data_IF_474043631125
#
_entry.id   IF_474043631125
#
_cell.length_a   1.000
_cell.length_b   1.000
_cell.length_c   1.000
_cell.angle_alpha   90.00
_cell.angle_beta   90.00
_cell.angle_gamma   90.00
#
_symmetry.space_group_name_H-M   'P 1'
#
loop_
_entity.id
_entity.type
_entity.pdbx_description
1 polymer ?
#
# COMPACT_ATOMS: atom_id res chain seq x y z
N UNK A 1 -47.64 29.00 16.45
CA UNK A 1 -47.43 28.89 17.43
C UNK A 1 -46.07 28.56 17.99
N UNK A 2 -45.23 29.59 18.31
CA UNK A 2 -44.49 29.65 19.82
C UNK A 2 -43.87 28.55 19.90
N UNK A 3 -42.26 28.58 20.25
CA UNK A 3 -41.31 28.60 21.38
C UNK A 3 -41.76 28.44 22.23
N UNK A 4 -41.28 27.68 22.71
CA UNK A 4 -40.42 27.18 24.72
C UNK A 4 -39.47 27.64 24.83
N UNK A 5 -38.78 28.87 25.45
CA UNK A 5 -37.53 29.11 25.69
C UNK A 5 -37.28 28.83 27.44
N UNK A 6 -35.95 28.22 27.79
CA UNK A 6 -35.67 28.46 28.88
C UNK A 6 -36.25 28.17 30.22
N UNK A 7 -35.84 28.22 31.50
CA UNK A 7 -35.30 28.60 33.05
C UNK A 7 -33.89 28.48 33.53
N UNK A 8 -32.93 29.26 33.68
CA UNK A 8 -31.78 28.98 34.60
C UNK A 8 -31.99 29.53 35.81
N UNK A 9 -31.39 28.62 37.29
CA UNK A 9 -31.22 29.27 38.49
C UNK A 9 -29.56 28.94 38.42
N UNK A 10 -29.11 30.05 38.67
CA UNK A 10 -27.36 30.25 39.32
C UNK A 10 -27.47 30.37 40.36
N UNK A 11 -26.53 29.53 41.26
CA UNK A 11 -25.99 29.83 42.75
C UNK A 11 -24.45 30.74 42.74
N UNK A 12 -24.42 31.68 43.49
CA UNK A 12 -23.76 32.28 43.45
C UNK A 12 -22.17 32.05 44.06
N UNK A 13 -21.22 31.79 44.21
CA UNK A 13 -20.31 32.07 44.88
C UNK A 13 -18.98 32.96 44.78
N UNK A 14 -18.91 34.10 45.58
CA UNK A 14 -18.45 34.52 46.06
C UNK A 14 -16.20 34.19 46.25
N UNK A 15 -15.69 35.13 45.73
CA UNK A 15 -14.71 35.25 46.61
C UNK A 15 -13.23 35.86 45.92
N UNK A 16 -11.94 36.04 45.21
CA UNK A 16 -10.84 36.29 45.11
C UNK A 16 -10.52 36.22 43.78
N UNK A 17 -10.14 36.98 43.21
CA UNK A 17 -9.24 37.23 41.69
C UNK A 17 -7.96 37.45 42.31
N UNK A 18 -7.58 36.51 42.59
CA UNK A 18 -5.65 36.23 42.67
C UNK A 18 -5.54 36.23 40.93
N UNK A 19 -4.99 37.57 40.67
CA UNK A 19 -4.23 37.81 39.84
C UNK A 19 -3.24 37.27 39.43
N UNK A 20 -3.33 35.50 39.51
CA UNK A 20 -1.67 35.02 39.37
C UNK A 20 -1.29 35.16 37.87
N UNK A 21 -0.38 36.43 37.88
CA UNK A 21 0.83 36.80 36.84
C UNK A 21 1.38 35.84 36.57
N UNK A 22 1.32 34.71 35.85
CA UNK A 22 2.61 33.68 35.80
C UNK A 22 3.42 34.05 34.51
N UNK A 23 4.87 34.28 34.97
CA UNK A 23 5.64 34.88 34.14
C UNK A 23 5.36 33.76 32.94
N UNK A 24 5.42 33.63 31.94
CA UNK A 24 5.55 33.26 30.79
C UNK A 24 6.98 31.83 30.70
N UNK A 25 6.75 31.26 30.92
CA UNK A 25 7.97 29.81 30.75
C UNK A 25 8.84 30.37 29.75
N UNK A 26 9.55 30.82 29.69
CA UNK A 26 10.40 30.46 27.98
C UNK A 26 10.13 29.14 27.52
N UNK A 27 11.00 28.41 28.50
CA UNK A 27 10.81 27.04 27.78
C UNK A 27 9.31 26.13 27.00
N UNK A 28 8.52 27.08 28.06
CA UNK A 28 7.19 26.49 27.01
C UNK A 28 6.62 27.48 25.98
N UNK A 29 7.07 28.52 25.62
CA UNK A 29 7.36 29.46 25.04
C UNK A 29 7.96 28.89 23.47
N UNK A 30 9.02 28.75 23.67
CA UNK A 30 10.12 27.75 22.89
C UNK A 30 9.48 26.70 22.37
N UNK A 31 9.05 25.84 22.90
CA UNK A 31 8.49 24.38 22.43
C UNK A 31 7.43 24.75 21.78
N UNK A 32 6.60 25.78 22.21
CA UNK A 32 5.26 26.39 21.44
C UNK A 32 5.83 26.55 19.89
N UNK A 33 6.90 27.51 19.95
CA UNK A 33 7.26 28.02 18.97
C UNK A 33 7.87 27.42 18.05
N UNK A 34 8.67 26.09 18.48
CA UNK A 34 9.84 25.26 17.23
C UNK A 34 8.18 24.24 16.65
N UNK A 35 7.78 23.68 17.63
CA UNK A 35 6.02 22.75 16.99
C UNK A 35 5.22 23.58 16.14
N UNK A 36 4.94 25.21 16.14
CA UNK A 36 4.41 25.72 15.49
C UNK A 36 5.57 25.90 14.03
N UNK A 37 6.72 25.89 14.20
CA UNK A 37 7.66 26.05 12.78
C UNK A 37 7.75 24.68 12.28
N UNK A 38 7.43 23.93 12.97
CA UNK A 38 7.30 22.38 12.20
C UNK A 38 5.69 21.91 11.53
N UNK A 39 4.96 22.10 12.01
CA UNK A 39 3.45 22.68 11.20
C UNK A 39 3.50 23.29 10.21
N UNK A 40 4.20 24.46 9.95
CA UNK A 40 4.62 25.30 8.97
C UNK A 40 5.01 24.73 7.82
N UNK A 41 6.23 24.17 8.33
CA UNK A 41 6.95 23.34 7.40
C UNK A 41 6.36 21.90 6.69
N UNK A 42 5.67 21.28 7.62
CA UNK A 42 4.44 19.99 7.15
C UNK A 42 3.89 20.16 6.37
N UNK A 43 3.03 21.41 6.21
CA UNK A 43 1.85 21.90 5.20
C UNK A 43 2.52 22.59 4.08
N UNK A 44 3.64 23.27 3.96
CA UNK A 44 4.19 23.93 2.74
C UNK A 44 5.14 23.38 2.26
N UNK A 45 6.09 21.73 2.47
CA UNK A 45 7.09 21.88 1.58
C UNK A 45 6.78 19.59 2.01
N UNK A 46 7.35 19.20 1.00
CA UNK A 46 7.46 17.50 0.63
C UNK A 46 8.35 16.82 1.75
N UNK A 47 8.92 17.41 2.22
CA UNK A 47 10.08 16.77 3.15
C UNK A 47 9.78 15.74 4.02
N UNK A 48 10.66 14.94 4.24
CA UNK A 48 9.32 13.75 5.14
C UNK A 48 9.50 14.38 6.95
N UNK A 49 8.71 14.00 7.15
CA UNK A 49 8.18 14.22 8.85
C UNK A 49 9.40 14.11 9.42
N UNK A 50 9.49 13.17 9.72
CA UNK A 50 10.74 12.77 10.82
C UNK A 50 12.17 13.81 10.04
N UNK A 51 12.48 14.22 9.06
CA UNK A 51 13.49 14.91 8.58
C UNK A 51 13.05 15.87 8.96
N UNK A 52 12.50 16.94 8.43
CA UNK A 52 11.47 17.90 9.47
C UNK A 52 11.76 18.19 10.76
N UNK A 53 11.38 17.02 11.37
CA UNK A 53 11.47 17.14 13.03
C UNK A 53 12.80 17.17 13.45
N UNK A 54 13.73 16.34 13.17
CA UNK A 54 15.57 16.08 13.25
C UNK A 54 15.88 17.54 12.81
N UNK A 55 15.72 17.77 12.26
CA UNK A 55 16.22 19.48 11.35
C UNK A 55 16.04 20.55 12.09
N UNK A 56 14.66 20.98 12.79
CA UNK A 56 14.32 21.77 13.13
C UNK A 56 15.38 21.20 14.59
N UNK A 57 14.79 20.20 15.52
CA UNK A 57 15.48 20.25 16.69
C UNK A 57 16.72 20.28 16.49
N UNK A 58 17.22 20.27 15.81
CA UNK A 58 18.78 20.53 15.29
C UNK A 58 19.28 22.32 15.21
N UNK A 59 18.21 22.92 14.77
CA UNK A 59 18.18 24.24 14.82
C UNK A 59 17.98 24.57 15.92
N UNK A 60 16.88 24.74 16.64
CA UNK A 60 16.69 25.39 17.98
C UNK A 60 16.33 24.28 18.96
N UNK A 61 17.75 24.02 19.74
CA UNK A 61 17.98 23.03 20.35
C UNK A 61 17.37 23.49 22.08
N UNK A 62 16.37 23.15 22.51
CA UNK A 62 15.65 22.95 23.60
C UNK A 62 16.18 22.99 25.16
N UNK A 63 15.77 23.59 25.78
CA UNK A 63 16.41 23.12 26.95
C UNK A 63 16.71 21.91 27.83
N UNK A 64 17.22 20.98 28.30
CA UNK A 64 17.37 19.83 28.63
C UNK A 64 16.10 19.35 29.27
N UNK A 65 15.23 20.45 30.31
CA UNK A 65 13.96 20.05 30.97
C UNK A 65 13.20 20.45 30.22
N UNK A 66 13.19 21.09 28.70
CA UNK A 66 11.96 21.27 27.93
C UNK A 66 12.17 20.16 26.36
N UNK A 67 13.30 19.52 26.25
CA UNK A 67 13.77 18.30 25.68
C UNK A 67 12.85 17.10 25.90
N UNK A 68 13.12 16.92 27.25
CA UNK A 68 12.51 15.87 28.00
C UNK A 68 10.61 15.79 27.70
N UNK A 69 10.34 16.76 28.26
CA UNK A 69 8.77 17.06 27.65
C UNK A 69 8.35 17.11 26.38
N UNK A 70 9.04 17.46 25.59
CA UNK A 70 8.76 17.80 24.07
C UNK A 70 8.16 16.79 22.96
N UNK A 71 7.20 16.58 22.50
CA UNK A 71 6.73 15.32 21.79
C UNK A 71 7.67 14.64 21.04
N UNK A 72 7.95 13.62 20.63
CA UNK A 72 8.75 12.59 19.87
C UNK A 72 8.41 12.61 18.68
N UNK A 73 9.25 12.64 17.79
CA UNK A 73 8.66 11.94 16.15
C UNK A 73 7.27 11.58 15.88
N UNK A 74 7.68 10.02 16.73
CA UNK A 74 6.81 9.26 16.27
C UNK A 74 5.24 9.76 17.12
N UNK A 75 5.36 10.32 18.04
CA UNK A 75 3.82 11.55 18.93
C UNK A 75 3.27 11.84 17.74
N UNK A 76 4.29 12.70 17.24
CA UNK A 76 3.80 13.81 15.98
C UNK A 76 3.68 13.35 14.99
N UNK A 77 3.85 11.73 14.59
CA UNK A 77 3.47 12.08 13.11
C UNK A 77 2.11 11.93 12.59
N UNK A 78 1.53 11.11 13.37
CA UNK A 78 -0.32 11.09 12.96
C UNK A 78 -0.42 12.19 12.70
N UNK A 79 -0.32 12.97 13.79
CA UNK A 79 -1.24 14.22 13.69
C UNK A 79 -0.41 14.81 12.38
N UNK A 80 0.66 15.48 12.23
CA UNK A 80 1.43 16.01 11.35
C UNK A 80 1.29 15.40 9.52
N UNK A 81 0.80 14.13 9.81
CA UNK A 81 0.78 13.32 8.29
C UNK A 81 -0.99 14.20 7.85
N UNK A 82 -1.90 13.49 8.95
CA UNK A 82 -3.03 14.56 8.53
C UNK A 82 -3.29 15.73 8.40
N UNK A 83 -2.34 16.17 8.70
CA UNK A 83 -2.27 18.28 8.43
C UNK A 83 -1.80 18.37 7.26
N UNK A 84 -0.89 17.60 7.03
CA UNK A 84 -0.45 17.74 5.76
C UNK A 84 -1.36 17.25 4.47
N UNK A 85 -1.92 16.24 4.85
CA UNK A 85 -3.07 15.68 4.04
C UNK A 85 -4.47 16.62 3.55
N UNK A 86 -4.42 17.46 4.83
CA UNK A 86 -5.79 18.41 4.79
C UNK A 86 -5.32 19.60 3.80
N UNK A 87 -4.06 19.76 3.70
CA UNK A 87 -3.58 21.26 3.20
C UNK A 87 -2.70 20.53 1.70
N UNK A 88 -2.26 19.43 1.19
CA UNK A 88 -1.93 19.49 0.39
C UNK A 88 -2.76 19.88 -0.96
N UNK A 89 -2.41 20.82 -1.79
CA UNK A 89 -2.75 21.52 -2.44
C UNK A 89 -3.29 20.66 -3.98
N UNK A 90 -4.08 20.69 -4.71
CA UNK A 90 -4.55 19.66 -6.15
C UNK A 90 -3.20 19.43 -6.74
N UNK A 91 -3.10 18.31 -6.80
CA UNK A 91 -1.58 17.59 -7.90
C UNK A 91 -1.38 18.53 -8.94
N UNK A 92 -0.34 19.73 -9.13
CA UNK A 92 -0.21 20.04 -9.96
C UNK A 92 -1.00 19.53 -11.37
N UNK A 93 -1.55 19.49 -11.90
CA UNK A 93 -1.88 19.12 -13.46
C UNK A 93 -0.31 19.12 -14.19
N UNK A 94 -0.15 17.75 -13.89
CA UNK A 94 1.11 17.03 -14.52
C UNK A 94 1.11 16.69 -15.87
N UNK A 95 1.71 17.65 -16.59
CA UNK A 95 2.20 16.97 -18.48
C UNK A 95 2.79 15.26 -18.51
N UNK A 96 2.33 14.49 -17.31
CA UNK A 96 3.10 13.95 -17.15
C UNK A 96 2.81 12.12 -17.77
N UNK A 97 2.20 12.66 -18.93
CA UNK A 97 1.60 11.94 -20.09
C UNK A 97 2.52 11.09 -21.50
N UNK A 98 3.88 11.82 -20.89
CA UNK A 98 4.53 11.24 -22.15
C UNK A 98 5.29 9.71 -21.56
N UNK A 99 4.42 8.90 -21.82
CA UNK A 99 5.85 7.43 -21.61
C UNK A 99 6.97 7.69 -22.56
N UNK A 100 8.21 7.36 -22.01
CA UNK A 100 9.15 8.02 -22.59
C UNK A 100 9.61 6.18 -23.35
N UNK A 101 10.91 6.53 -24.15
CA UNK A 101 10.63 5.77 -25.87
C UNK A 101 11.16 4.36 -24.90
N UNK A 102 12.15 4.42 -23.95
CA UNK A 102 12.38 2.99 -23.17
C UNK A 102 11.49 2.33 -23.12
N UNK A 103 10.39 2.75 -22.13
CA UNK A 103 9.02 2.23 -22.12
C UNK A 103 7.71 1.66 -22.89
N UNK A 104 8.34 2.27 -24.29
CA UNK A 104 7.46 1.48 -25.36
C UNK A 104 7.63 0.00 -25.71
N UNK A 105 9.19 -0.71 -25.13
CA UNK A 105 9.20 -2.29 -25.38
C UNK A 105 10.17 -2.24 -24.23
N UNK A 106 9.44 -3.40 -23.44
CA UNK A 106 9.75 -3.68 -22.25
C UNK A 106 10.21 -4.83 -22.80
N UNK A 107 11.74 -5.19 -22.62
CA UNK A 107 12.82 -6.22 -21.75
C UNK A 107 12.40 -6.47 -20.58
N UNK A 108 12.58 -7.10 -19.57
CA UNK A 108 12.50 -7.67 -18.33
C UNK A 108 12.42 -6.45 -17.34
N UNK A 109 11.32 -6.64 -16.72
CA UNK A 109 10.86 -6.33 -15.46
C UNK A 109 10.55 -4.36 -15.04
N UNK A 110 11.11 -3.68 -16.42
CA UNK A 110 10.86 -2.68 -15.96
C UNK A 110 9.76 -1.69 -15.98
N UNK A 111 9.52 -1.16 -14.89
CA UNK A 111 8.15 0.04 -15.04
C UNK A 111 7.49 0.23 -15.56
N UNK A 112 6.56 0.22 -16.55
CA UNK A 112 5.99 1.55 -17.64
C UNK A 112 5.82 2.64 -17.13
N UNK A 113 4.74 2.54 -15.93
CA UNK A 113 3.87 3.82 -15.83
C UNK A 113 4.01 3.54 -13.96
N UNK A 114 4.24 4.99 -13.23
CA UNK A 114 3.51 5.43 -12.34
C UNK A 114 2.73 6.10 -11.98
N UNK A 115 1.71 5.10 -10.69
CA UNK A 115 0.79 6.21 -10.56
C UNK A 115 0.07 6.52 -8.88
N UNK A 116 0.34 7.75 -8.63
CA UNK A 116 -0.10 8.24 -7.28
C UNK A 116 -1.80 8.36 -7.52
N UNK A 117 -2.00 7.53 -6.48
CA UNK A 117 -4.29 7.35 -6.25
C UNK A 117 -4.03 7.82 -4.58
N UNK A 118 -5.37 8.16 -4.47
CA UNK A 118 -5.29 8.91 -3.32
C UNK A 118 -6.18 7.54 -2.34
N UNK A 119 -6.97 6.66 -3.62
CA UNK A 119 -7.28 5.71 -2.54
C UNK A 119 -7.28 4.36 -3.46
N UNK A 120 -7.24 3.12 -3.09
CA UNK A 120 -7.61 1.62 -3.16
C UNK A 120 -8.95 1.05 -4.14
N UNK A 121 -9.74 2.42 -4.14
CA UNK A 121 -11.22 1.15 -4.63
C UNK A 121 -10.80 1.39 -6.10
N UNK A 122 -12.38 0.01 -6.19
CA UNK A 122 -12.50 -0.13 -7.91
C UNK A 122 -12.44 1.02 -8.56
N UNK A 123 -13.23 2.24 -8.62
CA UNK A 123 -13.48 3.74 -9.24
C UNK A 123 -12.25 4.16 -9.69
N UNK A 124 -10.77 4.33 -8.74
CA UNK A 124 -9.24 4.99 -9.25
C UNK A 124 -9.11 4.17 -10.22
N UNK A 125 -8.88 2.52 -9.96
CA UNK A 125 -8.26 1.68 -10.91
C UNK A 125 -8.60 1.48 -12.19
N UNK A 126 -10.45 1.86 -12.27
CA UNK A 126 -11.06 1.69 -13.21
C UNK A 126 -10.24 2.56 -14.44
N UNK A 127 -10.29 4.51 -13.69
CA UNK A 127 -9.88 5.58 -13.98
C UNK A 127 -8.57 5.38 -14.80
N UNK A 128 -7.30 5.19 -14.39
CA UNK A 128 -6.34 4.35 -14.40
C UNK A 128 -5.88 3.46 -15.63
N UNK A 129 -7.14 2.26 -15.69
CA UNK A 129 -6.84 1.53 -16.96
C UNK A 129 -7.57 2.62 -18.36
N UNK A 130 -8.39 2.94 -18.08
CA UNK A 130 -9.01 4.40 -18.82
C UNK A 130 -8.07 4.64 -19.56
N UNK A 131 -7.27 5.80 -18.45
CA UNK A 131 -6.10 6.64 -19.00
C UNK A 131 -4.98 5.83 -19.99
N UNK A 132 -4.83 4.59 -19.50
CA UNK A 132 -3.79 3.96 -20.36
C UNK A 132 -4.41 3.52 -21.83
N UNK A 133 -5.35 3.41 -21.74
CA UNK A 133 -6.51 2.90 -22.94
C UNK A 133 -6.15 3.82 -24.03
N UNK A 134 -6.53 5.56 -23.24
CA UNK A 134 -6.49 6.46 -23.82
C UNK A 134 -4.94 6.88 -24.47
N UNK A 135 -3.73 6.86 -23.56
CA UNK A 135 -2.51 6.92 -23.97
C UNK A 135 -1.84 6.27 -25.21
N UNK A 136 -2.26 4.93 -25.05
CA UNK A 136 -2.19 3.69 -26.13
C UNK A 136 -2.55 4.24 -27.44
N UNK A 137 -3.79 4.71 -27.42
CA UNK A 137 -4.51 5.35 -29.02
C UNK A 137 -3.59 6.20 -29.21
N UNK A 138 -3.57 7.19 -28.44
CA UNK A 138 -3.27 8.28 -29.37
C UNK A 138 -2.07 7.76 -29.48
N UNK A 139 -1.09 7.46 -29.32
CA UNK A 139 0.41 6.02 -29.70
C UNK A 139 0.32 5.32 -30.74
N UNK A 140 -1.17 4.86 -31.45
CA UNK A 140 -1.27 4.40 -32.32
C UNK A 140 -1.43 2.97 -31.83
N UNK A 141 -1.15 2.51 -30.54
CA UNK A 141 -1.33 1.66 -29.95
C UNK A 141 -2.60 0.72 -29.59
N UNK A 142 -2.84 -0.36 -29.28
CA UNK A 142 -3.57 -1.20 -28.34
C UNK A 142 -3.38 -1.58 -27.21
N UNK A 143 -3.58 -1.25 -26.14
CA UNK A 143 -3.66 -1.47 -24.32
C UNK A 143 -4.39 -2.58 -24.63
N UNK A 144 -3.88 -3.93 -24.80
CA UNK A 144 -4.73 -5.60 -24.37
C UNK A 144 -3.23 -6.35 -24.08
N UNK A 145 -3.35 -6.10 -22.49
CA UNK A 145 -1.95 -7.22 -22.28
C UNK A 145 -2.98 -8.63 -22.15
N UNK A 146 -1.92 -9.64 -22.55
CA UNK A 146 -2.05 -11.01 -22.51
C UNK A 146 -2.16 -11.91 -20.96
N UNK A 147 -1.33 -11.34 -19.97
CA UNK A 147 -1.07 -11.40 -18.47
C UNK A 147 -1.06 -9.89 -17.97
N UNK A 148 -2.03 -10.33 -16.80
CA UNK A 148 -2.07 -9.15 -15.70
C UNK A 148 -1.61 -10.07 -14.55
N UNK A 149 -0.75 -9.21 -14.24
CA UNK A 149 -0.44 -9.70 -12.48
C UNK A 149 -0.09 -8.60 -11.53
N UNK A 150 -0.88 -8.33 -10.21
CA UNK A 150 -1.50 -7.51 -9.07
C UNK A 150 -1.22 -8.18 -8.46
N UNK A 151 -1.39 -7.50 -6.48
CA UNK A 151 -1.76 -7.34 -5.77
C UNK A 151 -2.89 -8.29 -5.66
N UNK A 152 -3.67 -8.62 -4.44
CA UNK A 152 -5.01 -9.36 -3.66
C UNK A 152 -5.97 -8.08 -3.66
N UNK A 153 -5.62 -6.80 -4.04
CA UNK A 153 -6.52 -5.95 -3.23
C UNK A 153 -7.71 -5.83 -4.23
N UNK A 154 -8.90 -6.09 -3.29
CA UNK A 154 -10.40 -6.37 -3.13
C UNK A 154 -10.62 -4.96 -4.48
N UNK A 155 -10.05 -3.96 -4.61
CA UNK A 155 -10.46 -2.41 -5.27
C UNK A 155 -10.01 -2.96 -7.23
N UNK A 156 -9.01 -4.06 -7.03
CA UNK A 156 -8.27 -4.14 -8.36
C UNK A 156 -8.56 -5.20 -8.91
N UNK A 157 -8.81 -6.32 -7.92
CA UNK A 157 -9.59 -7.82 -8.81
C UNK A 157 -10.29 -7.71 -9.99
N UNK A 158 -11.77 -6.75 -9.20
CA UNK A 158 -12.79 -7.06 -10.07
C UNK A 158 -12.86 -6.38 -11.69
N UNK A 159 -12.11 -5.37 -11.24
CA UNK A 159 -11.73 -4.22 -11.90
C UNK A 159 -11.01 -4.93 -13.29
N UNK A 160 -9.88 -5.58 -13.13
CA UNK A 160 -9.11 -6.36 -14.20
C UNK A 160 -10.13 -7.18 -14.99
N UNK A 161 -11.28 -7.59 -14.25
CA UNK A 161 -12.16 -9.07 -15.00
C UNK A 161 -12.94 -8.03 -15.71
N UNK A 162 -13.46 -7.10 -15.59
CA UNK A 162 -14.68 -6.23 -16.44
C UNK A 162 -13.37 -5.63 -17.36
N UNK A 163 -12.23 -4.91 -17.08
CA UNK A 163 -11.21 -3.95 -18.25
C UNK A 163 -10.53 -4.87 -19.22
N UNK A 164 -10.41 -6.10 -18.79
CA UNK A 164 -9.51 -7.31 -19.64
C UNK A 164 -10.27 -8.28 -19.39
N UNK A 165 -11.31 -8.56 -19.56
CA UNK A 165 -11.64 -9.76 -19.89
C UNK A 165 -11.00 -11.38 -20.70
N UNK A 166 -10.62 -11.01 -21.46
CA UNK A 166 -9.57 -11.81 -22.21
C UNK A 166 -8.01 -11.97 -21.89
N UNK A 167 -7.87 -11.38 -20.77
CA UNK A 167 -6.78 -11.20 -20.70
C UNK A 167 -6.68 -12.24 -19.32
N UNK A 168 -5.45 -12.81 -19.20
CA UNK A 168 -4.82 -14.23 -18.27
C UNK A 168 -4.96 -13.11 -16.98
N UNK A 169 -5.33 -13.41 -15.63
CA UNK A 169 -5.26 -12.88 -14.33
C UNK A 169 -4.43 -13.56 -13.32
N UNK A 170 -3.42 -13.28 -12.49
CA UNK A 170 -2.75 -13.84 -11.65
C UNK A 170 -2.62 -12.65 -10.64
N UNK A 171 -2.85 -13.50 -9.43
CA UNK A 171 -1.96 -12.93 -8.24
C UNK A 171 -0.56 -12.23 -8.22
N UNK A 172 -0.08 -11.73 -7.47
CA UNK A 172 1.48 -12.05 -7.44
C UNK A 172 2.14 -12.63 -6.39
N UNK A 173 3.10 -13.57 -6.58
CA UNK A 173 3.44 -14.71 -5.55
C UNK A 173 4.57 -14.08 -4.37
N UNK A 174 4.74 -13.06 -4.72
CA UNK A 174 5.53 -12.30 -3.55
C UNK A 174 4.51 -11.82 -2.44
N UNK A 175 3.22 -11.22 -2.84
CA UNK A 175 2.43 -10.70 -1.94
C UNK A 175 1.64 -12.02 -1.29
N UNK A 176 1.43 -12.70 -2.07
CA UNK A 176 0.93 -14.20 -1.53
C UNK A 176 1.74 -14.85 -1.15
N UNK A 177 2.94 -14.66 -0.65
CA UNK A 177 3.75 -15.00 0.59
C UNK A 177 3.76 -14.61 1.40
N UNK A 178 3.67 -13.44 1.52
CA UNK A 178 3.90 -12.39 2.39
C UNK A 178 2.40 -12.20 3.56
N UNK A 179 1.30 -13.28 2.66
CA UNK A 179 0.03 -12.89 3.42
C UNK A 179 -0.08 -14.40 4.52
N UNK A 180 0.70 -15.07 4.33
CA UNK A 180 0.08 -16.41 5.33
C UNK A 180 1.83 -15.99 5.98
N UNK A 181 2.66 -15.16 6.31
CA UNK A 181 3.86 -14.82 6.79
C UNK A 181 3.38 -14.23 7.63
N UNK A 182 2.62 -13.19 7.09
CA UNK A 182 1.93 -12.10 8.37
C UNK A 182 1.27 -12.38 9.29
N UNK A 183 0.16 -13.63 9.07
CA UNK A 183 -0.45 -14.03 10.32
C UNK A 183 0.46 -15.07 10.78
N UNK A 184 1.28 -15.65 10.17
CA UNK A 184 2.82 -16.30 11.60
C UNK A 184 2.87 -15.63 12.26
N UNK A 185 3.02 -14.00 11.89
CA UNK A 185 3.14 -13.53 12.99
C UNK A 185 1.93 -13.10 14.21
N UNK A 186 1.06 -12.48 13.35
CA UNK A 186 -0.10 -11.83 14.27
C UNK A 186 -0.41 -13.32 15.03
N UNK A 187 -0.43 -14.92 14.65
CA UNK A 187 -0.76 -15.58 16.06
C UNK A 187 0.34 -16.01 16.54
N UNK A 188 1.91 -15.22 16.82
CA UNK A 188 2.45 -15.70 17.80
C UNK A 188 3.43 -16.61 17.39
N UNK A 189 3.44 -17.10 16.13
CA UNK A 189 4.43 -18.17 15.68
C UNK A 189 5.84 -17.95 14.87
N UNK A 190 5.71 -16.16 14.97
CA UNK A 190 7.29 -15.62 14.74
C UNK A 190 8.39 -16.71 15.15
N UNK A 191 8.69 -16.95 16.67
CA UNK A 191 9.62 -17.61 16.72
C UNK A 191 9.71 -19.51 16.63
N UNK A 192 8.28 -20.20 16.40
CA UNK A 192 8.37 -21.09 16.03
C UNK A 192 9.18 -21.27 14.69
N UNK A 193 8.26 -19.99 14.17
CA UNK A 193 8.99 -20.11 12.34
C UNK A 193 10.47 -20.07 12.09
N UNK A 194 11.39 -19.36 13.12
CA UNK A 194 12.37 -19.28 12.73
C UNK A 194 13.35 -20.66 13.46
N UNK A 195 12.93 -20.98 14.37
CA UNK A 195 13.52 -21.61 15.52
C UNK A 195 12.72 -23.25 15.59
N UNK A 196 11.90 -23.89 15.02
CA UNK A 196 11.20 -25.23 15.09
C UNK A 196 10.93 -25.81 13.20
N UNK A 197 11.59 -26.36 13.34
CA UNK A 197 11.53 -26.82 11.67
C UNK A 197 10.71 -27.42 11.05
N UNK A 198 9.49 -28.16 12.00
CA UNK A 198 8.56 -28.52 11.76
C UNK A 198 6.97 -27.63 11.43
N UNK A 199 7.68 -26.90 12.21
CA UNK A 199 6.13 -25.47 12.44
C UNK A 199 6.59 -24.72 11.07
N UNK A 200 8.10 -24.40 10.73
CA UNK A 200 8.59 -23.40 9.62
C UNK A 200 8.40 -24.40 8.21
N UNK A 201 8.73 -25.63 8.39
CA UNK A 201 8.36 -26.53 7.29
C UNK A 201 6.89 -26.41 6.65
N UNK A 202 5.82 -26.70 7.71
CA UNK A 202 4.62 -26.89 7.53
C UNK A 202 3.98 -25.02 7.20
N UNK A 203 4.61 -24.01 7.45
CA UNK A 203 3.83 -23.04 7.40
C UNK A 203 4.40 -22.19 5.39
N UNK A 204 5.70 -23.34 5.12
CA UNK A 204 6.70 -23.46 3.70
C UNK A 204 5.72 -24.24 3.11
N UNK A 205 5.14 -25.25 3.57
CA UNK A 205 4.46 -26.10 2.52
C UNK A 205 3.16 -25.25 2.12
N UNK A 206 2.51 -24.29 3.20
CA UNK A 206 1.03 -23.86 2.81
C UNK A 206 1.83 -22.46 1.92
N UNK A 207 2.68 -22.04 1.94
CA UNK A 207 3.69 -20.91 0.83
C UNK A 207 3.63 -21.66 -0.46
N UNK A 208 4.21 -22.76 -0.51
CA UNK A 208 4.58 -23.42 -1.76
C UNK A 208 3.23 -24.14 -2.61
N UNK A 209 2.33 -24.01 -1.80
CA UNK A 209 0.81 -24.52 -2.80
C UNK A 209 0.81 -23.80 -3.96
N UNK A 210 1.32 -21.89 -3.86
CA UNK A 210 1.12 -21.72 -4.91
C UNK A 210 1.85 -22.20 -6.32
N UNK A 211 2.63 -23.24 -6.42
CA UNK A 211 3.20 -23.47 -7.08
C UNK A 211 3.24 -24.81 -7.59
N UNK A 212 1.87 -25.33 -6.38
CA UNK A 212 1.79 -27.24 -7.24
C UNK A 212 0.74 -26.92 -8.39
N UNK A 213 0.69 -27.86 -9.36
CA UNK A 213 0.11 -27.92 -10.54
C UNK A 213 -1.58 -27.57 -9.57
N UNK A 214 -2.41 -27.35 -10.17
CA UNK A 214 -3.89 -27.02 -9.75
C UNK A 214 -4.61 -28.33 -9.56
N UNK A 215 -4.50 -29.34 -9.68
CA UNK A 215 -5.13 -30.54 -9.65
C UNK A 215 -4.63 -31.22 -8.72
N UNK A 216 -3.93 -30.69 -8.21
CA UNK A 216 -3.15 -31.43 -6.81
C UNK A 216 -2.95 -30.69 -5.78
N UNK A 217 -3.40 -29.30 -5.65
CA UNK A 217 -3.19 -28.31 -4.99
C UNK A 217 -3.75 -28.64 -3.34
N UNK A 218 -5.67 -29.55 -3.44
CA UNK A 218 -6.35 -29.84 -2.73
C UNK A 218 -6.15 -30.86 -2.12
N UNK A 219 -5.69 -32.17 -2.95
CA UNK A 219 -4.63 -33.40 -2.18
C UNK A 219 -3.52 -32.59 -0.99
N UNK A 220 -2.43 -31.90 -2.00
CA UNK A 220 -1.17 -31.79 -0.62
C UNK A 220 -2.04 -30.68 -0.03
N UNK A 221 -2.77 -29.94 0.27
CA UNK A 221 -3.64 -29.36 1.45
C UNK A 221 -3.80 -30.32 2.14
N UNK A 222 -4.91 -31.20 1.86
CA UNK A 222 -5.30 -32.07 3.49
C UNK A 222 -4.34 -32.76 4.04
N UNK A 223 -3.42 -32.98 3.17
CA UNK A 223 -1.89 -33.73 4.25
C UNK A 223 -1.08 -33.11 4.74
N UNK A 224 -1.23 -31.63 4.48
CA UNK A 224 -0.76 -30.58 5.08
C UNK A 224 -1.51 -30.28 6.68
N UNK A 225 -3.13 -30.32 6.40
CA UNK A 225 -3.75 -30.03 7.24
C UNK A 225 -4.09 -31.01 8.66
N UNK A 226 -3.67 -32.54 7.85
CA UNK A 226 -3.64 -33.63 8.46
C UNK A 226 -2.13 -33.53 9.69
N UNK A 227 -0.99 -33.18 8.85
CA UNK A 227 0.10 -32.66 9.65
C UNK A 227 -0.14 -31.99 10.75
N UNK A 228 -0.75 -30.63 10.54
CA UNK A 228 -0.85 -29.54 11.85
C UNK A 228 -2.08 -29.77 12.43
N UNK A 229 -3.21 -31.04 12.20
CA UNK A 229 -4.32 -30.80 13.38
C UNK A 229 -3.63 -32.13 14.19
N UNK A 230 -2.22 -33.05 14.20
CA UNK A 230 -1.43 -33.76 14.70
C UNK A 230 -0.20 -33.15 15.88
N UNK A 231 -0.07 -31.73 15.82
CA UNK A 231 0.59 -30.57 16.81
C UNK A 231 -0.34 -30.50 17.56
N UNK A 232 -1.76 -30.54 17.96
CA UNK A 232 -2.35 -29.81 18.41
C UNK A 232 -2.24 -28.40 18.81
N UNK A 233 -1.52 -27.69 18.39
CA UNK A 233 -1.17 -26.30 18.21
C UNK A 233 -2.36 -25.41 17.93
N UNK A 234 -3.27 -24.74 18.77
CA UNK A 234 -4.24 -23.84 18.33
C UNK A 234 -3.82 -22.39 17.66
N UNK A 235 -2.71 -22.25 17.08
CA UNK A 235 -1.97 -21.30 16.52
C UNK A 235 -2.07 -21.57 14.94
N UNK A 236 -1.07 -22.46 15.33
CA UNK A 236 -1.35 -23.76 13.80
C UNK A 236 -2.24 -23.72 12.91
N UNK A 237 -3.82 -24.39 14.31
CA UNK A 237 -4.85 -24.16 13.41
C UNK A 237 -5.60 -22.98 12.98
N UNK A 238 -5.85 -22.03 13.53
CA UNK A 238 -5.87 -20.68 13.30
C UNK A 238 -5.07 -20.02 12.02
N UNK A 239 -3.79 -20.49 11.96
CA UNK A 239 -3.18 -20.08 10.39
C UNK A 239 -3.74 -21.14 9.00
N UNK A 240 -4.25 -22.55 9.72
CA UNK A 240 -4.95 -23.05 8.68
C UNK A 240 -6.11 -22.64 8.59
N UNK A 241 -7.56 -22.46 9.16
CA UNK A 241 -8.37 -21.73 9.01
C UNK A 241 -8.45 -20.44 8.61
N UNK A 242 -7.26 -19.62 8.20
CA UNK A 242 -7.06 -18.11 7.86
C UNK A 242 -6.84 -18.79 6.15
N UNK A 243 -6.12 -19.89 6.01
CA UNK A 243 -5.24 -20.40 4.69
C UNK A 243 -7.04 -20.70 4.06
N UNK A 244 -7.80 -21.60 4.36
CA UNK A 244 -9.04 -21.92 4.06
C UNK A 244 -9.74 -20.93 3.18
N UNK A 245 -9.68 -20.03 4.72
CA UNK A 245 -10.93 -18.92 3.78
C UNK A 245 -10.55 -18.24 3.13
N UNK A 246 -9.52 -18.22 2.63
CA UNK A 246 -8.77 -16.61 1.97
C UNK A 246 -8.46 -17.31 0.52
N UNK A 247 -7.76 -18.45 0.68
CA UNK A 247 -6.95 -18.74 -0.60
C UNK A 247 -7.76 -20.08 -1.16
N UNK A 248 -8.16 -21.22 -0.61
CA UNK A 248 -8.58 -22.50 -0.72
C UNK A 248 -10.41 -21.90 -1.86
N UNK A 249 -10.95 -21.42 -1.63
CA UNK A 249 -11.55 -20.81 -2.52
C UNK A 249 -11.39 -20.42 -4.00
N UNK A 250 -10.18 -19.89 -4.09
CA UNK A 250 -9.79 -18.74 -5.68
C UNK A 250 -8.67 -19.57 -5.89
N UNK A 251 -8.46 -20.93 -5.93
CA UNK A 251 -7.32 -21.39 -6.40
C UNK A 251 -6.41 -20.71 -7.64
N UNK A 252 -7.31 -20.76 -8.73
CA UNK A 252 -6.63 -19.66 -10.18
C UNK A 252 -5.81 -18.88 -9.91
N UNK A 253 -6.43 -17.61 -8.99
CA UNK A 253 -6.34 -16.48 -8.77
C UNK A 253 -5.01 -16.24 -8.43
N UNK A 254 -4.33 -17.00 -7.41
CA UNK A 254 -3.51 -16.85 -6.93
C UNK A 254 -1.75 -18.26 -7.06
N UNK A 255 -2.46 -19.26 -8.11
CA UNK A 255 -1.74 -20.55 -8.31
C UNK A 255 -1.17 -20.15 -9.68
N UNK A 256 0.32 -19.91 -9.78
CA UNK A 256 1.54 -19.57 -10.32
C UNK A 256 1.75 -20.84 -11.17
N UNK A 257 1.51 -21.90 -10.96
CA UNK A 257 2.50 -22.90 -11.78
C UNK A 257 2.30 -22.81 -12.62
N UNK A 258 1.68 -22.34 -13.94
CA UNK A 258 1.49 -22.35 -15.24
C UNK A 258 1.84 -21.24 -15.86
N UNK A 259 2.78 -20.77 -14.89
CA UNK A 259 3.56 -19.75 -15.60
C UNK A 259 4.61 -19.23 -15.26
N UNK A 260 5.72 -18.85 -16.00
CA UNK A 260 7.08 -18.34 -15.93
C UNK A 260 7.45 -17.47 -15.07
N UNK A 261 6.66 -16.35 -15.28
CA UNK A 261 6.84 -14.89 -14.72
C UNK A 261 5.72 -14.86 -13.22
N UNK A 262 6.43 -14.83 -12.11
CA UNK A 262 6.09 -15.43 -10.95
C UNK A 262 5.98 -14.47 -9.82
N UNK A 263 7.00 -13.15 -10.36
CA UNK A 263 7.14 -12.14 -9.17
C UNK A 263 6.94 -10.78 -9.89
N UNK A 264 6.93 -9.65 -9.41
CA UNK A 264 6.90 -8.11 -9.40
C UNK A 264 8.19 -7.62 -8.96
N UNK A 265 9.45 -8.74 -8.53
CA UNK A 265 10.30 -8.27 -7.09
C UNK A 265 11.36 -7.25 -8.19
N UNK A 266 11.56 -7.34 -9.18
CA UNK A 266 12.22 -6.29 -10.10
C UNK A 266 11.62 -4.57 -9.92
N UNK A 267 10.32 -4.67 -9.54
CA UNK A 267 10.30 -3.09 -9.22
C UNK A 267 10.38 -2.89 -7.77
N UNK A 268 10.09 -3.54 -6.53
CA UNK A 268 10.45 -3.20 -6.10
C UNK A 268 11.42 -2.99 -5.23
N UNK A 269 12.66 -3.16 -5.39
CA UNK A 269 14.10 -2.92 -4.99
C UNK A 269 13.91 -1.62 -4.94
N UNK A 270 13.47 -0.46 -5.35
CA UNK A 270 14.04 0.77 -5.33
C UNK A 270 13.18 1.62 -4.22
N UNK A 271 12.25 0.70 -3.22
CA UNK A 271 11.42 2.44 -3.02
C UNK A 271 11.82 2.02 -0.99
N UNK A 272 12.73 2.59 -0.66
CA UNK A 272 12.53 2.56 1.36
C UNK A 272 12.52 4.33 1.24
N UNK A 273 11.42 4.67 0.84
CA UNK A 273 10.64 6.09 0.82
C UNK A 273 9.14 6.50 1.60
N UNK A 274 8.91 6.82 2.60
CA UNK A 274 7.74 7.25 3.99
C UNK A 274 7.24 7.76 2.70
N UNK A 275 6.39 7.81 1.39
CA UNK A 275 5.68 7.94 0.57
C UNK A 275 4.40 6.81 0.17
N UNK A 276 3.12 7.31 0.54
CA UNK A 276 2.18 6.01 0.25
C UNK A 276 2.10 6.15 -1.47
N UNK A 277 3.02 5.55 -1.89
CA UNK A 277 2.86 5.33 -2.96
C UNK A 277 2.34 3.79 -3.54
N UNK A 278 1.27 4.06 -3.95
CA UNK A 278 0.09 3.26 -4.19
C UNK A 278 0.79 2.74 -5.90
N UNK A 279 1.53 1.62 -5.67
CA UNK A 279 2.15 1.27 -6.98
C UNK A 279 1.48 0.52 -7.32
N UNK A 280 0.42 0.98 -8.09
CA UNK A 280 -1.05 -0.18 -8.98
C UNK A 280 -0.04 -0.53 -10.49
N UNK A 281 1.04 -1.83 -9.37
CA UNK A 281 1.48 -2.46 -10.47
C UNK A 281 0.33 -3.31 -11.06
N UNK A 282 0.14 -2.88 -12.42
CA UNK A 282 -0.18 -3.45 -13.25
C UNK A 282 0.93 -3.85 -14.49
N UNK A 283 1.71 -5.74 -14.11
CA UNK A 283 2.05 -5.76 -15.14
C UNK A 283 1.40 -6.46 -16.05
N UNK A 284 1.45 -5.43 -17.46
CA UNK A 284 0.88 -5.57 -18.78
C UNK A 284 1.79 -6.22 -19.11
N UNK A 285 2.27 -8.11 -19.92
CA UNK A 285 3.13 -8.80 -20.81
C UNK A 285 2.19 -7.98 -21.73
N UNK A 286 3.11 -7.17 -22.69
CA UNK A 286 2.66 -6.79 -24.18
C UNK A 286 3.38 -7.77 -24.68
N UNK A 287 2.79 -8.57 -25.84
CA UNK A 287 2.82 -8.98 -27.57
C UNK A 287 2.58 -8.16 -28.42
N UNK A 288 2.88 -7.00 -28.97
CA UNK A 288 2.74 -6.45 -30.19
C UNK A 288 2.63 -7.31 -31.19
N UNK A 289 1.62 -7.80 -31.82
CA UNK A 289 1.09 -8.14 -33.55
C UNK A 289 1.52 -7.36 -33.95
N UNK A 290 2.90 -7.94 -34.81
CA UNK A 290 2.88 -6.82 -36.43
C UNK A 290 2.20 -7.53 -37.11
N UNK A 291 1.12 -7.11 -37.53
CA UNK A 291 0.33 -6.84 -39.02
C UNK A 291 0.41 -5.97 -39.58
N UNK A 292 1.95 -5.75 -40.56
CA UNK A 292 1.87 -5.31 -41.87
C UNK A 292 1.07 -5.79 -42.69
N UNK A 293 -0.64 -5.24 -43.45
CA UNK A 293 -0.63 -4.99 -44.20
C UNK A 293 0.14 -4.52 -45.31
N UNK A 294 0.82 -4.99 -46.17
CA UNK A 294 1.18 -4.10 -47.45
C UNK A 294 0.64 -5.41 -48.66
N UNK A 295 -0.09 -4.17 -48.91
CA UNK A 295 -0.75 -4.09 -50.24
C UNK A 295 -1.06 -2.95 -50.69
N UNK A 296 -0.53 -2.33 -51.18
CA UNK A 296 -0.65 -1.63 -52.61
C UNK A 296 0.35 -1.36 -53.52
N UNK A 297 0.79 -2.39 -54.70
CA UNK A 297 1.07 -1.65 -55.61
C UNK A 297 1.43 -0.23 -56.35
N UNK A 298 1.92 -0.68 -57.28
CA UNK A 298 2.53 0.53 -58.23
C UNK A 298 3.32 1.99 -58.33
N UNK A 299 4.95 1.48 -58.86
CA UNK A 299 5.41 2.17 -60.04
C UNK A 299 6.95 1.97 -59.88
N UNK A 300 6.99 1.51 -61.14
CA UNK A 300 8.53 1.02 -61.76
C UNK A 300 8.55 -0.06 -62.51
#
# INVERSE_FOLDING_TARGET
>A
SRHFVQTLFYHPLSGGKSIHDHETNPDLIDAKCLRQQMKERVINELTPISVIYEEEMAKTPLSDSATGTFPTNQELYQTFAKLRQKHLLALPQSSLFTIPDPFKLTADGVPCVFVLMVNKKSKAYRQIFFELKQLASEGQKSFSPQLIVTDFESGVLPVVKTEFPTSTHYGCHFHYNQCPYRQVQQFGLQSDYSRNELIRGLCRKLMAQALMPNDTVLISYNEIRDEIQKLSDSRMEKLLNYFETQWMISIDTWNVSRTDTRTNSTCEGGSKTDFVLIIAIVYCFFRLSQQNESSNSTKS
#
